data_IF_810754165433
#
_entry.id   IF_810754165433
#
_cell.length_a   1.000
_cell.length_b   1.000
_cell.length_c   1.000
_cell.angle_alpha   90.00
_cell.angle_beta   90.00
_cell.angle_gamma   90.00
#
_symmetry.space_group_name_H-M   'P 1'
#
loop_
_entity.id
_entity.type
_entity.pdbx_description
1 polymer ?
#
# COMPACT_ATOMS: atom_id res chain seq x y z
N UNK A 1 13.03 -2.84 16.27
CA UNK A 1 12.56 -2.15 17.11
C UNK A 1 12.02 -3.68 18.67
N UNK A 2 11.91 -4.37 18.21
CA UNK A 2 11.50 -5.59 19.08
C UNK A 2 12.71 -6.20 20.13
N UNK A 3 13.77 -5.84 19.47
CA UNK A 3 15.03 -6.45 20.29
C UNK A 3 15.27 -5.82 21.40
N UNK A 4 15.58 -4.20 21.55
CA UNK A 4 16.09 -3.61 22.35
C UNK A 4 14.91 -3.36 23.26
N UNK A 5 13.49 -3.46 23.12
CA UNK A 5 12.94 -3.62 24.30
C UNK A 5 12.49 -4.44 25.23
N UNK A 6 12.96 -5.41 24.50
CA UNK A 6 12.94 -7.18 25.39
C UNK A 6 14.34 -6.75 26.23
N UNK A 7 15.44 -6.67 25.42
CA UNK A 7 16.85 -5.92 26.34
C UNK A 7 16.05 -5.16 27.41
N UNK A 8 15.81 -3.88 27.26
CA UNK A 8 15.49 -3.16 28.37
C UNK A 8 14.09 -3.87 29.47
N UNK A 9 13.46 -4.66 29.35
CA UNK A 9 12.62 -5.47 29.99
C UNK A 9 13.36 -6.25 30.85
N UNK A 10 14.10 -7.19 30.11
CA UNK A 10 15.30 -7.94 31.02
C UNK A 10 16.04 -7.51 31.87
N UNK A 11 16.95 -6.11 31.33
CA UNK A 11 17.75 -5.72 32.59
C UNK A 11 17.26 -4.68 33.34
N UNK A 12 15.50 -4.42 33.26
CA UNK A 12 15.30 -3.34 34.32
C UNK A 12 14.63 -4.76 35.45
N UNK A 13 14.45 -6.00 34.81
CA UNK A 13 14.02 -7.15 36.08
C UNK A 13 15.55 -7.62 36.71
N UNK A 14 16.48 -6.97 36.24
CA UNK A 14 17.63 -7.14 37.27
C UNK A 14 18.32 -6.30 38.01
N UNK A 15 17.43 -5.46 38.46
CA UNK A 15 17.87 -4.10 39.46
C UNK A 15 19.16 -3.22 39.02
N UNK A 16 20.14 -3.53 37.97
CA UNK A 16 21.30 -3.30 37.46
C UNK A 16 21.63 -1.87 37.74
N UNK A 17 22.41 -1.43 37.86
CA UNK A 17 22.64 0.30 37.87
C UNK A 17 23.05 0.59 36.49
N UNK A 18 22.35 1.73 35.90
CA UNK A 18 22.69 2.06 34.67
C UNK A 18 24.18 2.37 33.89
N UNK A 19 24.79 2.15 34.65
CA UNK A 19 26.06 2.33 33.86
C UNK A 19 26.18 0.83 33.59
N UNK A 20 25.78 -0.54 34.01
CA UNK A 20 25.83 -1.95 33.50
C UNK A 20 25.35 -2.25 32.55
N UNK A 21 24.02 -1.49 32.36
CA UNK A 21 23.43 -1.82 30.70
C UNK A 21 24.01 -1.24 29.43
N UNK A 22 25.28 -0.87 29.85
CA UNK A 22 25.87 -0.34 28.82
C UNK A 22 26.80 -1.68 28.55
N UNK A 23 27.34 -2.37 29.62
CA UNK A 23 28.49 -3.18 29.14
C UNK A 23 27.76 -4.30 28.69
N UNK A 24 26.61 -5.10 29.34
CA UNK A 24 25.47 -5.70 28.99
C UNK A 24 24.95 -5.57 27.11
N UNK A 25 25.10 -4.59 26.95
CA UNK A 25 24.56 -3.83 25.36
C UNK A 25 25.36 -4.29 24.94
N UNK A 26 26.55 -3.69 25.54
CA UNK A 26 27.78 -4.06 24.35
C UNK A 26 28.38 -5.41 24.18
N UNK A 27 28.01 -6.23 24.96
CA UNK A 27 27.89 -8.02 25.23
C UNK A 27 26.94 -8.50 23.70
N UNK A 28 26.01 -8.37 24.15
CA UNK A 28 24.58 -8.41 23.43
C UNK A 28 24.98 -8.18 21.96
N UNK A 29 25.69 -7.39 21.47
CA UNK A 29 25.92 -7.17 20.24
C UNK A 29 26.70 -7.89 19.05
N UNK A 30 26.36 -8.27 17.76
CA UNK A 30 27.08 -8.94 17.03
C UNK A 30 27.16 -8.25 15.67
N UNK A 31 28.48 -8.78 14.83
CA UNK A 31 28.70 -8.63 13.98
C UNK A 31 29.01 -6.66 13.37
N UNK A 32 28.39 -6.61 12.46
CA UNK A 32 28.03 -4.90 12.09
C UNK A 32 27.51 -4.20 13.23
N UNK A 33 26.83 -4.31 14.24
CA UNK A 33 26.40 -3.83 15.39
C UNK A 33 27.53 -3.45 16.23
N UNK A 34 28.44 -4.52 16.11
CA UNK A 34 29.11 -4.54 17.34
C UNK A 34 30.55 -3.43 16.34
N UNK A 35 30.42 -3.60 15.18
CA UNK A 35 31.53 -2.58 14.85
C UNK A 35 30.96 -1.14 14.58
N UNK A 36 29.66 -1.27 14.36
CA UNK A 36 29.08 0.26 14.84
C UNK A 36 29.28 1.04 15.76
N UNK A 37 28.91 -0.35 17.60
CA UNK A 37 29.42 0.26 18.40
C UNK A 37 30.30 0.61 18.81
N UNK A 38 31.26 -0.18 18.07
CA UNK A 38 32.64 0.79 18.72
C UNK A 38 33.40 1.73 17.89
N UNK A 39 32.84 2.49 16.76
CA UNK A 39 32.63 3.69 15.77
C UNK A 39 32.37 4.88 17.16
N UNK A 40 31.21 4.15 18.15
CA UNK A 40 30.93 5.79 19.17
C UNK A 40 31.76 6.51 19.64
N UNK A 41 31.71 7.66 20.44
CA UNK A 41 32.79 8.17 21.22
C UNK A 41 32.06 7.26 22.60
N UNK A 42 33.60 7.30 23.41
CA UNK A 42 33.43 7.20 25.00
C UNK A 42 32.53 7.66 25.51
N UNK A 43 31.69 9.16 25.68
CA UNK A 43 31.17 9.58 26.92
C UNK A 43 29.50 9.32 26.44
N UNK A 44 29.35 8.60 24.48
CA UNK A 44 28.36 7.86 24.24
C UNK A 44 28.15 6.60 24.96
N UNK A 45 29.11 6.04 24.72
CA UNK A 45 29.59 4.67 25.19
C UNK A 45 28.67 3.99 26.57
N UNK A 46 29.51 4.99 27.64
CA UNK A 46 29.27 4.96 29.21
C UNK A 46 27.60 5.73 29.73
N UNK A 47 27.34 6.21 28.71
CA UNK A 47 25.89 6.52 29.12
C UNK A 47 24.93 5.83 28.44
N UNK A 48 23.88 4.93 29.10
CA UNK A 48 22.79 4.33 28.32
C UNK A 48 21.99 5.13 27.72
N UNK A 49 21.47 6.63 28.13
CA UNK A 49 20.65 6.95 27.71
C UNK A 49 20.93 7.74 25.94
N UNK A 50 22.61 8.35 26.01
CA UNK A 50 23.11 8.39 25.11
C UNK A 50 22.99 7.31 23.73
N UNK A 51 23.69 6.25 24.66
CA UNK A 51 23.85 4.61 23.54
C UNK A 51 22.64 4.24 22.91
N UNK A 52 21.54 4.42 23.88
CA UNK A 52 20.31 3.66 23.16
C UNK A 52 20.00 4.66 22.55
N UNK A 53 19.84 6.16 22.32
CA UNK A 53 19.33 6.95 21.79
C UNK A 53 20.04 7.07 20.18
N UNK A 54 21.22 6.35 20.17
CA UNK A 54 22.63 6.43 19.27
C UNK A 54 21.89 5.48 18.25
N UNK A 55 21.65 4.27 19.02
CA UNK A 55 21.20 2.96 18.09
C UNK A 55 20.19 3.09 17.98
N UNK A 56 19.28 3.37 18.87
CA UNK A 56 17.70 4.01 17.79
C UNK A 56 18.05 4.80 16.50
N UNK A 57 18.85 5.98 16.55
CA UNK A 57 19.10 6.42 15.61
C UNK A 57 19.63 6.35 14.46
N UNK A 58 20.62 5.28 14.41
CA UNK A 58 20.87 4.48 13.69
C UNK A 58 20.55 3.06 12.94
N UNK A 59 20.05 2.76 13.73
CA UNK A 59 18.93 1.50 13.07
C UNK A 59 17.51 1.54 12.73
N UNK A 60 16.85 3.32 13.68
CA UNK A 60 15.42 3.08 13.11
C UNK A 60 15.31 4.06 13.09
N UNK A 61 16.23 4.92 11.83
CA UNK A 61 16.06 6.15 11.16
C UNK A 61 14.70 5.93 10.37
N UNK A 62 14.24 5.21 10.38
CA UNK A 62 13.02 4.90 9.32
C UNK A 62 11.70 4.94 9.74
N UNK A 63 11.71 4.23 11.38
CA UNK A 63 11.22 4.34 12.73
C UNK A 63 10.79 5.59 13.41
N UNK A 64 11.89 5.94 13.66
CA UNK A 64 11.38 7.33 14.62
C UNK A 64 10.54 8.74 13.77
N UNK A 65 10.43 8.44 12.73
CA UNK A 65 9.74 9.84 12.51
C UNK A 65 8.47 9.81 13.38
N UNK A 66 8.41 11.06 14.05
CA UNK A 66 7.27 11.73 14.51
C UNK A 66 5.67 11.22 13.80
N UNK A 67 4.42 11.60 14.45
CA UNK A 67 3.22 10.78 13.95
C UNK A 67 3.14 11.83 13.11
N UNK A 68 3.30 13.56 12.92
CA UNK A 68 3.52 13.96 11.89
C UNK A 68 4.53 14.03 10.82
N UNK A 69 5.37 13.72 10.99
CA UNK A 69 6.77 13.29 9.92
C UNK A 69 5.62 11.93 9.15
N UNK A 70 5.31 10.88 9.70
CA UNK A 70 4.77 10.00 9.18
C UNK A 70 3.54 10.47 8.14
N UNK A 71 2.69 11.12 9.47
CA UNK A 71 1.44 12.08 8.07
C UNK A 71 2.37 12.25 6.87
N UNK A 72 2.81 13.55 6.82
CA UNK A 72 2.80 14.12 5.63
C UNK A 72 4.19 13.87 5.08
N UNK A 73 4.75 12.37 5.24
CA UNK A 73 5.54 11.90 4.07
C UNK A 73 4.92 10.64 3.60
N UNK A 74 3.67 10.81 3.97
CA UNK A 74 3.10 9.47 3.51
C UNK A 74 2.46 9.41 1.61
N UNK A 75 2.48 8.81 1.12
CA UNK A 75 2.35 8.66 0.08
C UNK A 75 1.92 6.94 -0.69
N UNK A 76 0.98 6.63 -1.50
CA UNK A 76 0.30 5.73 -2.04
C UNK A 76 1.65 5.19 -2.66
N UNK A 77 2.06 3.45 -2.48
CA UNK A 77 3.01 2.53 -2.74
C UNK A 77 2.11 1.92 -3.85
N UNK A 78 2.65 1.81 -4.50
CA UNK A 78 2.88 1.58 -6.14
C UNK A 78 1.67 -0.19 -6.45
N UNK A 79 1.64 -0.62 -5.16
CA UNK A 79 0.47 -2.20 -5.37
C UNK A 79 -0.91 -1.94 -4.21
N UNK A 80 -1.08 -0.87 -3.49
CA UNK A 80 -1.70 -0.33 -2.48
C UNK A 80 -3.08 0.61 -3.24
N UNK A 81 -4.32 -0.37 -2.93
CA UNK A 81 -5.45 -0.02 -2.69
C UNK A 81 -5.56 1.69 -2.87
N UNK A 82 -6.22 2.36 -3.59
CA UNK A 82 -6.67 3.86 -3.25
C UNK A 82 -7.17 3.62 -1.68
N UNK A 83 -8.26 3.09 -1.27
CA UNK A 83 -9.28 2.82 -0.03
C UNK A 83 -8.30 2.64 0.88
N UNK A 84 -7.27 1.31 0.52
CA UNK A 84 -6.41 1.20 1.99
C UNK A 84 -5.37 2.27 2.33
N UNK A 85 -5.01 3.16 1.13
CA UNK A 85 -4.20 4.33 1.31
C UNK A 85 -4.90 5.29 2.12
N UNK A 86 -6.20 5.67 1.66
CA UNK A 86 -6.66 6.66 2.70
C UNK A 86 -6.97 6.35 4.03
N UNK A 87 -7.57 5.29 4.28
CA UNK A 87 -7.36 4.04 5.19
C UNK A 87 -6.19 4.15 6.27
N UNK A 88 -5.37 4.13 5.77
CA UNK A 88 -3.67 4.37 6.41
C UNK A 88 -3.11 5.61 6.45
N UNK A 89 -3.78 6.38 5.55
CA UNK A 89 -3.70 7.80 6.14
C UNK A 89 -4.26 8.74 6.71
N UNK A 90 -5.69 8.27 6.91
CA UNK A 90 -6.65 8.60 7.83
C UNK A 90 -6.29 8.09 9.58
N UNK A 91 -5.52 6.90 9.24
CA UNK A 91 -4.92 6.41 11.06
C UNK A 91 -3.79 7.15 11.41
N UNK A 92 -2.17 7.47 10.38
CA UNK A 92 -1.43 8.75 10.82
C UNK A 92 -1.88 9.94 10.67
N UNK A 93 -3.22 10.53 10.42
CA UNK A 93 -3.71 11.92 10.63
C UNK A 93 -4.34 11.82 11.80
N UNK A 94 -5.09 10.74 12.67
CA UNK A 94 -5.47 10.58 13.95
C UNK A 94 -3.88 10.67 14.73
N UNK A 95 -3.47 9.95 14.77
CA UNK A 95 -2.37 9.49 15.11
C UNK A 95 -1.08 10.91 15.58
N UNK A 96 -1.60 11.86 14.82
CA UNK A 96 -0.72 12.78 14.43
C UNK A 96 -1.38 14.18 15.16
N UNK A 97 -2.76 14.35 15.56
CA UNK A 97 -3.48 14.61 16.41
C UNK A 97 -4.43 16.01 15.21
N UNK A 98 -4.17 15.89 13.80
CA UNK A 98 -5.19 16.41 12.95
C UNK A 98 -6.61 16.22 12.72
N UNK A 99 -7.42 17.16 13.11
CA UNK A 99 -8.91 16.81 13.32
C UNK A 99 -9.23 17.33 11.73
N UNK A 100 -9.38 15.99 11.12
CA UNK A 100 -10.01 16.09 9.57
C UNK A 100 -11.35 15.11 9.47
N UNK A 101 -11.88 14.56 10.54
CA UNK A 101 -13.28 14.18 11.14
C UNK A 101 -14.76 15.34 11.06
N UNK A 102 -14.08 16.58 11.51
CA UNK A 102 -15.28 17.71 11.68
C UNK A 102 -15.27 18.71 10.91
N UNK A 103 -14.84 18.46 9.83
CA UNK A 103 -14.73 19.40 8.39
C UNK A 103 -13.76 20.43 9.08
N UNK A 104 -13.94 21.49 8.28
CA UNK A 104 -12.99 23.14 8.79
C UNK A 104 -11.53 22.73 7.64
N UNK A 105 -10.49 23.75 8.01
CA UNK A 105 -9.37 23.62 7.42
C UNK A 105 -8.37 22.44 7.46
N UNK A 106 -8.60 22.33 8.62
CA UNK A 106 -7.81 20.70 8.90
C UNK A 106 -8.21 19.61 7.90
N UNK A 107 -9.18 19.73 8.05
CA UNK A 107 -10.35 18.53 6.95
C UNK A 107 -9.90 18.93 5.15
N UNK A 108 -9.55 19.95 4.89
CA UNK A 108 -9.79 20.33 3.42
C UNK A 108 -8.51 20.23 2.89
N UNK A 109 -7.06 20.31 3.96
CA UNK A 109 -6.08 20.51 3.94
C UNK A 109 -5.63 18.41 4.41
N UNK A 110 -6.22 18.08 4.99
CA UNK A 110 -6.18 16.28 4.76
C UNK A 110 -6.69 15.52 3.60
N UNK A 111 -7.72 16.70 2.78
CA UNK A 111 -8.07 15.57 1.56
C UNK A 111 -7.21 16.15 0.44
N UNK A 112 -6.68 17.72 0.42
CA UNK A 112 -5.58 18.17 -0.57
C UNK A 112 -4.36 17.07 -0.64
N UNK A 113 -3.98 16.81 0.76
CA UNK A 113 -2.90 15.71 0.93
C UNK A 113 -3.02 14.65 0.82
N UNK A 114 -4.26 13.82 0.84
CA UNK A 114 -4.48 13.05 0.28
C UNK A 114 -4.62 12.82 -1.12
N UNK A 115 -5.16 13.69 -2.32
CA UNK A 115 -5.47 14.04 -3.30
C UNK A 115 -3.59 13.90 -3.92
N UNK A 116 -2.50 14.72 -3.30
CA UNK A 116 -1.30 15.04 -3.82
C UNK A 116 -0.63 13.57 -3.75
N UNK A 117 -0.92 12.85 -3.16
CA UNK A 117 -0.37 11.96 -2.37
C UNK A 117 -0.71 10.46 -3.11
N UNK A 118 -1.87 10.43 -3.56
CA UNK A 118 -2.25 8.87 -4.18
C UNK A 118 -2.02 8.90 -5.31
N UNK A 119 -1.32 9.46 -6.27
CA UNK A 119 -1.22 9.41 -7.61
C UNK A 119 -1.96 8.47 -8.31
N UNK A 120 -3.18 8.63 -8.29
CA UNK A 120 -4.41 7.43 -9.22
C UNK A 120 -4.89 8.94 -10.40
N UNK A 121 -4.69 7.98 -11.51
CA UNK A 121 -5.05 9.13 -12.76
C UNK A 121 -6.58 8.61 -13.19
N UNK A 122 -7.21 7.74 -12.40
CA UNK A 122 -8.70 7.74 -12.28
C UNK A 122 -9.41 8.45 -11.52
N UNK A 123 -8.62 9.09 -10.32
CA UNK A 123 -9.22 9.94 -9.32
C UNK A 123 -8.95 11.18 -9.76
N UNK A 124 -8.05 11.38 -10.59
CA UNK A 124 -7.53 12.97 -10.61
C UNK A 124 -8.72 13.01 -11.90
N UNK A 125 -9.19 12.54 -12.78
CA UNK A 125 -10.71 12.33 -14.12
C UNK A 125 -11.52 12.63 -13.33
N UNK A 126 -11.89 11.99 -12.53
CA UNK A 126 -13.44 12.15 -11.59
C UNK A 126 -13.06 13.52 -10.86
N UNK A 127 -11.96 13.79 -10.30
CA UNK A 127 -11.89 15.14 -9.63
C UNK A 127 -11.57 16.20 -10.79
N UNK A 128 -11.75 16.43 -11.75
CA UNK A 128 -12.17 17.63 -12.37
C UNK A 128 -13.59 18.06 -13.17
N UNK A 129 -14.17 16.71 -12.44
CA UNK A 129 -15.84 17.78 -12.16
C UNK A 129 -16.57 16.94 -10.81
N UNK A 130 -15.47 17.28 -9.53
CA UNK A 130 -16.07 17.21 -8.79
C UNK A 130 -15.55 18.08 -7.32
N UNK A 131 -16.36 18.53 -6.63
CA UNK A 131 -15.74 19.40 -5.56
C UNK A 131 -16.37 18.20 -4.24
N UNK A 132 -14.43 17.81 -3.57
CA UNK A 132 -14.37 17.28 -2.36
C UNK A 132 -14.42 18.35 -1.54
N UNK A 133 -15.20 18.42 -0.19
CA UNK A 133 -15.14 19.19 0.28
C UNK A 133 -14.91 18.89 1.73
N UNK A 134 -14.94 17.59 1.83
CA UNK A 134 -14.91 16.70 3.18
C UNK A 134 -14.08 15.60 3.36
N UNK A 135 -13.98 14.49 4.16
CA UNK A 135 -13.39 13.38 4.13
C UNK A 135 -14.61 12.35 3.52
N UNK A 136 -15.86 12.40 3.54
CA UNK A 136 -16.84 11.63 3.68
C UNK A 136 -16.87 11.59 2.09
N UNK A 137 -16.96 12.60 1.44
CA UNK A 137 -16.84 12.93 -0.15
C UNK A 137 -15.89 12.26 -0.86
N UNK A 138 -14.81 11.92 -0.19
CA UNK A 138 -13.51 11.61 -0.86
C UNK A 138 -13.79 10.01 -0.06
N UNK A 139 -14.43 9.49 0.61
CA UNK A 139 -14.48 8.03 0.72
C UNK A 139 -15.39 7.31 -0.41
N UNK A 140 -17.03 8.40 -0.14
CA UNK A 140 -18.02 8.06 -1.59
C UNK A 140 -17.07 7.69 -3.25
N UNK A 141 -16.21 9.08 -3.16
CA UNK A 141 -15.31 9.01 -4.74
C UNK A 141 -14.64 7.86 -4.57
N UNK A 142 -13.83 7.32 -3.60
CA UNK A 142 -12.81 6.03 -3.76
C UNK A 142 -13.58 4.76 -3.90
N UNK A 143 -14.47 4.77 -3.21
CA UNK A 143 -15.70 3.71 -3.59
C UNK A 143 -15.90 3.21 -4.41
N UNK A 144 -16.83 4.61 -5.30
CA UNK A 144 -17.01 4.65 -6.55
C UNK A 144 -15.99 4.18 -7.81
N UNK A 145 -15.00 4.80 -7.68
CA UNK A 145 -13.84 4.06 -8.54
C UNK A 145 -13.81 2.92 -8.36
N UNK A 146 -13.47 2.07 -7.09
CA UNK A 146 -13.42 0.68 -7.30
C UNK A 146 -14.60 0.29 -7.89
N UNK A 147 -15.74 0.26 -7.28
CA UNK A 147 -17.04 -0.03 -8.31
C UNK A 147 -16.97 -0.23 -9.48
N UNK A 148 -16.37 0.97 -10.18
CA UNK A 148 -16.50 1.13 -11.72
C UNK A 148 -15.15 0.20 -12.31
N UNK A 149 -14.22 0.12 -11.87
CA UNK A 149 -12.90 -0.84 -12.05
C UNK A 149 -13.75 -1.98 -11.91
N UNK A 150 -14.19 -2.58 -10.84
CA UNK A 150 -14.83 -3.91 -10.96
C UNK A 150 -15.60 -4.24 -12.42
N UNK A 151 -16.73 -2.61 -12.86
CA UNK A 151 -17.55 -2.97 -13.55
C UNK A 151 -16.62 -3.52 -14.66
N UNK A 152 -16.17 -2.49 -15.38
CA UNK A 152 -14.97 -2.49 -15.93
C UNK A 152 -14.37 -3.85 -16.21
N UNK A 153 -13.75 -4.63 -15.39
CA UNK A 153 -12.95 -5.92 -14.75
C UNK A 153 -14.23 -7.05 -15.63
N UNK A 154 -15.42 -6.64 -15.55
CA UNK A 154 -16.32 -7.55 -15.36
C UNK A 154 -16.78 -7.80 -17.01
N UNK A 155 -16.73 -6.42 -17.57
CA UNK A 155 -16.84 -5.91 -19.25
C UNK A 155 -15.78 -6.12 -20.06
N UNK A 156 -14.96 -6.21 -19.83
CA UNK A 156 -13.83 -6.64 -20.74
C UNK A 156 -13.51 -8.31 -20.69
N UNK A 157 -13.71 -9.02 -22.25
CA UNK A 157 -14.55 -9.90 -21.94
C UNK A 157 -13.85 -11.25 -22.69
N UNK A 158 -14.54 -12.19 -22.46
CA UNK A 158 -14.48 -13.71 -23.35
C UNK A 158 -14.64 -13.54 -24.75
N UNK A 159 -14.32 -12.77 -25.34
CA UNK A 159 -14.18 -12.52 -26.36
C UNK A 159 -12.84 -13.54 -26.96
N UNK A 160 -12.97 -14.24 -26.72
CA UNK A 160 -12.48 -15.84 -27.62
C UNK A 160 -12.82 -17.11 -27.76
N UNK A 161 -14.05 -17.07 -27.99
CA UNK A 161 -14.22 -18.44 -29.23
C UNK A 161 -16.21 -18.27 -29.62
N UNK A 162 -15.74 -18.79 -30.67
CA UNK A 162 -17.09 -18.10 -31.56
C UNK A 162 -16.91 -17.04 -32.56
N UNK A 163 -15.99 -16.90 -33.53
CA UNK A 163 -16.11 -16.22 -34.76
C UNK A 163 -15.38 -17.47 -35.51
N UNK A 164 -16.18 -18.53 -35.88
CA UNK A 164 -15.74 -19.49 -36.83
C UNK A 164 -15.80 -20.71 -36.73
N UNK A 165 -17.58 -21.27 -37.03
CA UNK A 165 -17.97 -21.86 -36.87
C UNK A 165 -19.15 -21.67 -37.87
N UNK A 166 -19.36 -21.11 -38.89
CA UNK A 166 -20.81 -21.05 -39.86
C UNK A 166 -20.60 -20.99 -40.92
N UNK A 167 -19.18 -20.66 -41.20
CA UNK A 167 -19.26 -20.68 -42.94
C UNK A 167 -19.14 -22.36 -43.31
N UNK A 168 -19.15 -23.57 -42.89
CA UNK A 168 -18.90 -24.99 -43.24
C UNK A 168 -20.32 -25.22 -43.98
N UNK A 169 -21.45 -24.90 -43.29
CA UNK A 169 -22.66 -25.49 -43.21
C UNK A 169 -23.20 -25.03 -44.17
N UNK A 170 -23.02 -24.40 -45.20
CA UNK A 170 -23.16 -23.76 -46.88
C UNK A 170 -22.95 -24.64 -47.87
N UNK A 171 -21.71 -25.45 -47.70
CA UNK A 171 -20.99 -25.94 -48.57
C UNK A 171 -21.63 -27.55 -48.92
N UNK A 172 -22.17 -28.08 -47.84
CA UNK A 172 -22.32 -29.24 -48.30
C UNK A 172 -24.16 -29.51 -48.78
N UNK A 173 -24.92 -28.60 -48.90
CA UNK A 173 -26.15 -28.24 -49.64
C UNK A 173 -25.84 -28.33 -51.20
N UNK A 174 -24.40 -28.14 -51.59
CA UNK A 174 -24.58 -28.29 -53.00
C UNK A 174 -24.00 -29.23 -54.20
N UNK A 175 -23.84 -30.99 -53.51
CA UNK A 175 -23.37 -32.02 -53.86
C UNK A 175 -24.65 -32.92 -53.74
N UNK A 176 -25.61 -32.68 -53.22
CA UNK A 176 -26.76 -33.73 -53.19
C UNK A 176 -27.75 -33.84 -54.20
N UNK A 177 -28.31 -32.54 -54.44
CA UNK A 177 -28.80 -31.85 -55.48
C UNK A 177 -28.87 -32.02 -56.99
N UNK A 178 -27.29 -32.76 -57.26
CA UNK A 178 -27.31 -33.09 -58.36
C UNK A 178 -26.72 -34.83 -59.13
N UNK A 179 -26.87 -35.55 -57.58
CA UNK A 179 -26.96 -37.03 -58.03
C UNK A 179 -27.75 -37.60 -58.63
N UNK A 180 -29.65 -36.91 -57.57
CA UNK A 180 -30.84 -37.46 -58.30
C UNK A 180 -31.47 -36.89 -59.57
N UNK A 181 -30.89 -36.21 -60.18
CA UNK A 181 -31.20 -35.88 -61.79
C UNK A 181 -31.04 -36.60 -62.98
N UNK A 182 -30.06 -37.60 -62.35
CA UNK A 182 -29.68 -38.47 -63.49
C UNK A 182 -29.66 -39.91 -63.97
N UNK A 183 -30.29 -40.69 -63.43
CA UNK A 183 -30.75 -42.13 -63.57
C UNK A 183 -32.30 -42.73 -63.39
N UNK A 184 -32.75 -42.66 -64.52
CA UNK A 184 -34.17 -43.01 -65.40
C UNK A 184 -34.49 -42.37 -65.90
N UNK A 185 -34.57 -42.76 -67.70
CA UNK A 185 -34.72 -44.36 -68.34
C UNK A 185 -34.22 -43.89 -69.49
N UNK A 186 -34.15 -44.96 -70.57
CA UNK A 186 -35.11 -45.93 -70.71
C UNK A 186 -34.45 -47.32 -71.28
N UNK A 187 -35.38 -48.41 -71.58
CA UNK A 187 -35.57 -49.05 -72.70
C UNK A 187 -37.07 -48.77 -73.34
#
# INVERSE_FOLDING_TARGET
MQWLRKFMYEMKGTHTPTNEWCMAFELSLQDGALHWYRQLPRKTKRTWKLLSDAFIKYYCSKFTQSAKARYYSAKREDKEHVCDYLNRLNGYARNAGVQFENGGREAKDHVDHFLDTCDDRGLEERLCHARVKDIHDLEDMTNDIQRSRERKAAREPSVRRHRGQDDDRRRERGYEERFWSRTTSPR
#
